data_IF_128588935542
#
_entry.id   IF_128588935542
#
_cell.length_a   1.000
_cell.length_b   1.000
_cell.length_c   1.000
_cell.angle_alpha   90.00
_cell.angle_beta   90.00
_cell.angle_gamma   90.00
#
_symmetry.space_group_name_H-M   'P 1'
#
loop_
_entity.id
_entity.type
_entity.pdbx_description
1 polymer ?
#
# COMPACT_ATOMS: atom_id res chain seq x y z
N UNK A 1 -28.08 -21.88 -1.67
CA UNK A 1 -29.17 -20.77 -2.42
C UNK A 1 -30.21 -20.02 -1.63
N UNK A 2 -30.32 -18.90 -1.54
CA UNK A 2 -31.29 -18.08 -0.84
C UNK A 2 -32.42 -18.02 -1.66
N UNK A 3 -34.30 -18.79 -1.96
CA UNK A 3 -34.52 -18.43 -3.16
C UNK A 3 -35.45 -17.26 -2.62
N UNK A 4 -36.39 -16.25 -3.17
CA UNK A 4 -36.79 -15.30 -2.88
C UNK A 4 -38.23 -14.90 -4.14
N UNK A 5 -39.54 -15.00 -3.68
CA UNK A 5 -40.40 -14.54 -5.19
C UNK A 5 -40.19 -13.05 -5.54
N UNK A 6 -40.07 -13.07 -6.65
CA UNK A 6 -39.80 -11.77 -7.31
C UNK A 6 -41.34 -11.18 -7.17
N UNK A 7 -40.63 -10.10 -6.72
CA UNK A 7 -41.95 -8.85 -7.26
C UNK A 7 -42.73 -8.98 -7.92
N UNK A 8 -42.92 -9.47 -8.92
CA UNK A 8 -43.38 -9.93 -10.26
C UNK A 8 -44.45 -10.64 -10.71
N UNK A 9 -44.12 -11.37 -9.56
CA UNK A 9 -45.62 -12.34 -8.99
C UNK A 9 -46.56 -12.14 -8.05
N UNK A 10 -46.65 -11.02 -7.44
CA UNK A 10 -47.48 -10.06 -6.77
C UNK A 10 -48.56 -9.62 -7.80
N UNK A 11 -48.08 -8.78 -8.75
CA UNK A 11 -49.04 -7.74 -10.10
C UNK A 11 -49.75 -8.63 -10.76
N UNK A 12 -49.25 -9.66 -10.81
CA UNK A 12 -49.48 -11.11 -11.83
C UNK A 12 -50.53 -11.85 -11.29
N UNK A 13 -50.33 -12.04 -10.28
CA UNK A 13 -51.06 -12.81 -9.31
C UNK A 13 -52.65 -12.18 -9.75
N UNK A 14 -52.47 -10.37 -9.31
CA UNK A 14 -53.66 -9.53 -8.90
C UNK A 14 -54.52 -9.61 -9.93
N UNK A 15 -53.74 -9.38 -11.08
CA UNK A 15 -54.17 -9.55 -12.41
C UNK A 15 -55.46 -10.45 -12.65
N UNK A 16 -54.60 -11.36 -12.51
CA UNK A 16 -54.95 -13.06 -12.71
C UNK A 16 -57.04 -13.11 -11.91
N UNK A 17 -56.68 -12.82 -10.28
CA UNK A 17 -57.48 -12.85 -9.69
C UNK A 17 -58.75 -11.79 -10.22
N UNK A 18 -58.16 -10.47 -10.10
CA UNK A 18 -58.67 -9.45 -10.77
C UNK A 18 -59.78 -9.81 -12.03
N UNK A 19 -59.25 -10.68 -12.97
CA UNK A 19 -59.91 -10.69 -13.99
C UNK A 19 -60.28 -11.72 -14.49
N UNK A 20 -60.81 -12.67 -13.52
CA UNK A 20 -61.16 -13.88 -13.07
C UNK A 20 -62.65 -13.49 -12.51
N UNK A 21 -62.59 -12.37 -11.46
CA UNK A 21 -63.76 -12.01 -10.50
C UNK A 21 -64.18 -11.17 -11.27
N UNK A 22 -63.94 -9.98 -12.26
CA UNK A 22 -64.31 -8.95 -12.68
C UNK A 22 -65.27 -9.69 -14.36
N UNK A 23 -64.74 -10.82 -15.12
CA UNK A 23 -65.20 -11.75 -15.44
C UNK A 23 -66.67 -12.26 -15.16
N UNK A 24 -66.50 -13.09 -14.02
CA UNK A 24 -67.36 -13.88 -12.93
C UNK A 24 -68.55 -12.86 -13.25
N UNK A 25 -68.15 -11.47 -12.24
CA UNK A 25 -69.15 -10.18 -12.03
C UNK A 25 -69.93 -9.94 -13.21
N UNK A 26 -69.28 -9.47 -14.35
CA UNK A 26 -69.84 -8.94 -15.35
C UNK A 26 -70.35 -10.36 -16.09
N UNK A 27 -70.48 -11.19 -15.67
CA UNK A 27 -71.09 -12.25 -16.78
C UNK A 27 -70.29 -12.37 -18.70
N UNK A 28 -68.87 -11.63 -18.64
CA UNK A 28 -68.41 -11.40 -19.61
C UNK A 28 -67.11 -12.12 -19.93
N UNK A 29 -66.43 -12.62 -20.53
CA UNK A 29 -65.37 -13.63 -20.94
C UNK A 29 -64.07 -12.95 -21.27
N UNK A 30 -64.23 -11.25 -21.74
CA UNK A 30 -63.06 -10.41 -22.40
C UNK A 30 -62.27 -10.01 -21.44
N UNK A 31 -62.92 -10.00 -19.59
CA UNK A 31 -61.17 -10.12 -18.93
C UNK A 31 -61.04 -11.16 -18.65
N UNK A 32 -61.49 -12.26 -18.34
CA UNK A 32 -60.68 -13.37 -18.65
C UNK A 32 -59.75 -13.76 -19.47
N UNK A 33 -60.00 -13.47 -20.91
CA UNK A 33 -59.01 -13.41 -21.92
C UNK A 33 -57.98 -12.73 -21.62
N UNK A 34 -58.35 -11.10 -21.25
CA UNK A 34 -57.17 -10.60 -21.23
C UNK A 34 -56.17 -11.04 -19.84
N UNK A 35 -56.73 -11.67 -18.73
CA UNK A 35 -56.23 -12.14 -18.06
C UNK A 35 -55.01 -13.18 -18.22
N UNK A 36 -55.25 -14.10 -18.92
CA UNK A 36 -54.80 -15.47 -19.50
C UNK A 36 -53.44 -15.65 -19.84
N UNK A 37 -52.74 -14.93 -20.36
CA UNK A 37 -51.17 -14.73 -20.85
C UNK A 37 -50.44 -14.91 -19.25
N UNK A 38 -51.13 -13.74 -18.44
CA UNK A 38 -50.50 -13.53 -16.90
C UNK A 38 -50.81 -15.18 -16.42
N UNK A 39 -51.67 -15.95 -16.32
CA UNK A 39 -52.54 -16.98 -15.78
C UNK A 39 -51.25 -18.40 -16.47
N UNK A 40 -50.80 -18.30 -17.43
CA UNK A 40 -50.05 -18.99 -18.31
C UNK A 40 -48.57 -18.58 -17.42
N UNK A 41 -48.49 -17.62 -16.95
CA UNK A 41 -46.82 -17.45 -16.50
C UNK A 41 -47.04 -17.62 -15.55
N UNK A 42 -47.99 -16.86 -14.35
CA UNK A 42 -48.14 -17.78 -12.61
C UNK A 42 -47.92 -19.20 -12.67
N UNK A 43 -48.77 -19.99 -13.79
CA UNK A 43 -48.96 -21.37 -13.98
C UNK A 43 -47.46 -22.02 -14.32
N UNK A 44 -46.87 -21.29 -15.13
CA UNK A 44 -45.46 -21.82 -15.71
C UNK A 44 -44.54 -21.65 -14.33
N UNK A 45 -44.01 -20.50 -13.35
CA UNK A 45 -43.99 -19.98 -12.67
C UNK A 45 -43.83 -21.51 -11.41
N UNK A 46 -45.35 -21.78 -10.94
CA UNK A 46 -45.92 -22.75 -10.93
C UNK A 46 -44.80 -24.34 -10.64
N UNK A 47 -45.13 -24.17 -11.86
CA UNK A 47 -44.65 -25.57 -12.31
C UNK A 47 -42.73 -25.65 -11.93
N UNK A 48 -42.41 -24.37 -12.70
CA UNK A 48 -41.28 -24.43 -12.99
C UNK A 48 -40.17 -23.97 -11.36
N UNK A 49 -41.09 -23.86 -10.54
CA UNK A 49 -40.31 -23.69 -8.68
C UNK A 49 -40.07 -24.81 -8.52
N UNK A 50 -40.44 -25.83 -9.12
CA UNK A 50 -39.84 -27.09 -8.58
C UNK A 50 -38.84 -27.36 -9.08
N UNK A 51 -37.96 -27.08 -10.41
CA UNK A 51 -36.56 -27.02 -10.69
C UNK A 51 -35.87 -26.19 -9.54
N UNK A 52 -35.46 -27.05 -8.82
CA UNK A 52 -33.52 -26.49 -7.91
C UNK A 52 -32.33 -25.68 -9.21
N UNK A 53 -32.81 -24.76 -9.36
CA UNK A 53 -31.72 -23.95 -10.01
C UNK A 53 -30.27 -24.08 -9.28
N UNK A 54 -29.30 -24.54 -9.91
CA UNK A 54 -27.96 -24.73 -9.57
C UNK A 54 -26.92 -24.02 -9.71
N UNK A 55 -26.58 -22.71 -9.64
CA UNK A 55 -25.62 -21.65 -10.24
C UNK A 55 -24.04 -22.24 -9.50
N UNK A 56 -23.19 -22.02 -9.93
CA UNK A 56 -21.72 -22.79 -9.52
C UNK A 56 -21.18 -20.95 -10.11
N UNK A 57 -20.01 -20.40 -9.59
CA UNK A 57 -19.65 -19.03 -9.90
C UNK A 57 -17.85 -19.36 -9.39
N UNK A 58 -16.76 -19.01 -10.25
CA UNK A 58 -15.90 -19.06 -10.01
C UNK A 58 -15.62 -17.24 -10.40
N UNK A 59 -14.39 -16.88 -9.69
CA UNK A 59 -13.92 -15.65 -9.82
C UNK A 59 -12.19 -15.73 -9.75
N UNK A 60 -11.94 -15.29 -10.81
CA UNK A 60 -10.59 -15.27 -11.12
C UNK A 60 -10.09 -13.43 -11.10
N UNK A 61 -8.73 -13.51 -10.96
CA UNK A 61 -8.29 -12.50 -11.27
C UNK A 61 -7.00 -12.18 -12.15
N UNK A 62 -6.62 -11.11 -13.07
CA UNK A 62 -5.68 -11.43 -14.20
C UNK A 62 -4.34 -11.77 -13.87
N UNK A 63 -4.21 -10.99 -12.28
CA UNK A 63 -3.11 -10.74 -11.73
C UNK A 63 -2.90 -10.50 -10.34
N UNK A 64 -2.41 -11.33 -9.42
CA UNK A 64 -2.01 -11.06 -7.72
C UNK A 64 -1.04 -10.06 -7.76
N UNK A 65 -0.84 -9.52 -8.10
CA UNK A 65 0.50 -8.32 -8.03
C UNK A 65 0.12 -7.30 -8.62
N UNK A 66 -0.46 -5.79 -8.11
CA UNK A 66 -0.69 -4.69 -8.43
C UNK A 66 0.17 -2.94 -8.07
N UNK A 67 0.01 -2.19 -8.89
CA UNK A 67 0.13 -0.93 -8.14
C UNK A 67 -0.97 -0.26 -7.63
N UNK A 68 -0.76 0.82 -6.95
CA UNK A 68 -1.64 1.78 -6.45
C UNK A 68 -2.29 2.57 -7.23
N UNK A 69 -3.39 2.72 -7.74
CA UNK A 69 -4.07 3.27 -8.43
C UNK A 69 -4.23 2.59 -10.20
N UNK A 70 -3.42 1.06 -9.98
CA UNK A 70 -3.66 0.53 -11.13
C UNK A 70 -5.28 -0.58 -11.58
N UNK A 71 -5.63 -0.52 -12.16
CA UNK A 71 -6.96 -1.31 -12.38
C UNK A 71 -6.22 -2.75 -13.10
N UNK A 72 -7.30 -3.60 -12.21
CA UNK A 72 -7.74 -4.89 -12.52
C UNK A 72 -8.60 -5.50 -12.97
N UNK A 73 -8.32 -6.48 -13.87
CA UNK A 73 -9.81 -7.17 -14.57
C UNK A 73 -9.98 -8.45 -13.87
N UNK A 74 -11.18 -8.33 -13.81
CA UNK A 74 -11.55 -9.93 -13.07
C UNK A 74 -12.52 -9.88 -13.72
N UNK A 75 -12.52 -12.01 -13.91
CA UNK A 75 -13.21 -12.47 -14.94
C UNK A 75 -13.98 -13.19 -13.69
N UNK A 76 -15.31 -13.40 -14.02
CA UNK A 76 -16.59 -14.52 -13.25
C UNK A 76 -17.26 -15.58 -14.33
N UNK A 77 -17.10 -16.65 -14.12
CA UNK A 77 -17.35 -17.85 -14.58
C UNK A 77 -18.75 -18.36 -13.74
N UNK A 78 -19.44 -18.52 -14.79
CA UNK A 78 -21.03 -18.54 -13.99
C UNK A 78 -21.64 -19.86 -14.84
N UNK A 79 -21.63 -21.07 -14.07
CA UNK A 79 -22.43 -22.21 -14.87
C UNK A 79 -23.88 -22.52 -13.94
N UNK A 80 -24.44 -23.19 -15.10
CA UNK A 80 -25.85 -23.39 -14.59
C UNK A 80 -26.07 -24.85 -14.78
N UNK A 81 -26.06 -25.54 -13.86
CA UNK A 81 -26.40 -26.96 -13.77
C UNK A 81 -27.52 -27.16 -14.34
N UNK A 82 -28.38 -26.80 -13.70
CA UNK A 82 -30.11 -26.74 -14.39
C UNK A 82 -30.52 -25.57 -14.82
N UNK A 83 -31.77 -25.65 -15.75
CA UNK A 83 -32.60 -24.42 -15.75
C UNK A 83 -31.19 -23.27 -16.23
N UNK A 84 -32.26 -22.41 -17.23
CA UNK A 84 -31.94 -21.32 -17.97
C UNK A 84 -32.08 -20.13 -17.15
N UNK A 85 -30.54 -19.59 -16.56
CA UNK A 85 -30.43 -18.31 -15.70
C UNK A 85 -30.63 -17.32 -16.33
N UNK A 86 -31.06 -15.79 -16.11
CA UNK A 86 -30.37 -14.69 -16.22
C UNK A 86 -29.40 -14.12 -14.86
N UNK A 87 -27.91 -14.14 -14.28
CA UNK A 87 -27.10 -14.37 -13.80
C UNK A 87 -26.58 -12.80 -13.51
N UNK A 88 -26.31 -11.85 -12.63
CA UNK A 88 -25.80 -10.75 -12.33
C UNK A 88 -24.61 -11.04 -11.37
N UNK A 89 -24.00 -10.81 -11.10
CA UNK A 89 -22.74 -10.34 -10.15
C UNK A 89 -22.56 -9.27 -9.61
N UNK A 90 -22.93 -9.35 -8.17
CA UNK A 90 -22.12 -8.07 -7.63
C UNK A 90 -21.48 -8.02 -6.75
N UNK A 91 -19.74 -7.56 -7.15
CA UNK A 91 -18.97 -7.21 -6.32
C UNK A 91 -19.29 -6.77 -4.76
N UNK A 92 -18.73 -6.98 -3.70
CA UNK A 92 -19.11 -6.94 -2.29
C UNK A 92 -17.85 -5.22 -2.24
N UNK A 93 -18.15 -4.54 -1.59
CA UNK A 93 -17.63 -3.02 -0.97
C UNK A 93 -16.47 -3.82 -0.83
N UNK A 94 -15.02 -3.04 -0.80
CA UNK A 94 -13.78 -3.10 -0.41
C UNK A 94 -13.06 -1.94 -0.44
N UNK A 95 -12.79 -2.02 1.12
CA UNK A 95 -12.05 -0.33 1.62
C UNK A 95 -10.64 -0.60 0.24
N UNK A 96 -10.27 0.56 0.10
CA UNK A 96 -9.43 0.62 -1.26
C UNK A 96 -9.34 0.53 -2.58
N UNK A 97 -10.64 -0.36 -2.68
CA UNK A 97 -10.91 -0.91 -4.41
C UNK A 97 -12.33 -0.21 -4.90
N UNK A 98 -12.11 0.86 -5.79
CA UNK A 98 -13.26 0.95 -6.11
C UNK A 98 -13.68 0.25 -7.37
N UNK A 99 -15.19 -0.55 -7.73
CA UNK A 99 -15.25 -0.31 -9.16
C UNK A 99 -15.86 0.29 -10.30
N UNK A 100 -15.24 -0.17 -11.00
CA UNK A 100 -15.04 1.25 -12.46
C UNK A 100 -15.89 0.20 -13.46
N UNK A 101 -15.90 -1.32 -13.29
CA UNK A 101 -17.10 -1.68 -14.29
C UNK A 101 -17.54 -2.78 -13.59
N UNK A 102 -18.91 -3.16 -13.45
CA UNK A 102 -19.59 -4.01 -13.00
C UNK A 102 -19.69 -5.07 -14.22
N UNK A 103 -19.34 -6.70 -13.74
CA UNK A 103 -19.47 -7.37 -15.24
C UNK A 103 -20.86 -7.32 -15.32
N UNK A 104 -21.39 -7.41 -16.52
CA UNK A 104 -22.61 -7.47 -17.36
C UNK A 104 -23.61 -8.57 -17.06
N UNK A 105 -25.01 -8.48 -16.71
CA UNK A 105 -25.84 -9.22 -16.87
C UNK A 105 -25.52 -10.53 -17.69
N UNK A 106 -25.62 -11.90 -17.64
CA UNK A 106 -25.31 -13.01 -18.88
C UNK A 106 -26.60 -13.56 -18.24
N UNK A 107 -27.06 -14.19 -19.94
CA UNK A 107 -28.11 -15.56 -19.76
C UNK A 107 -26.71 -16.55 -19.63
N UNK A 108 -27.55 -17.71 -19.06
CA UNK A 108 -26.63 -19.05 -18.95
C UNK A 108 -27.76 -20.13 -19.27
N UNK A 109 -27.75 -21.00 -20.57
CA UNK A 109 -28.09 -21.80 -20.32
C UNK A 109 -28.08 -23.14 -19.51
N UNK A 110 -29.15 -23.67 -19.20
CA UNK A 110 -27.78 -25.09 -18.18
C UNK A 110 -27.57 -26.28 -19.27
N UNK A 111 -26.53 -26.42 -18.19
CA UNK A 111 -25.35 -27.51 -18.44
C UNK A 111 -24.08 -26.64 -19.48
N UNK A 112 -24.62 -24.77 -19.22
CA UNK A 112 -23.44 -24.29 -20.39
C UNK A 112 -22.48 -23.19 -19.10
N UNK A 113 -21.37 -22.85 -19.35
CA UNK A 113 -20.38 -21.98 -18.73
C UNK A 113 -20.24 -20.63 -19.21
N UNK A 114 -20.90 -19.52 -18.68
CA UNK A 114 -20.62 -18.28 -19.34
C UNK A 114 -19.53 -17.25 -18.72
N UNK A 115 -19.00 -16.57 -19.31
CA UNK A 115 -17.72 -15.79 -18.67
C UNK A 115 -18.09 -14.44 -18.66
N UNK A 116 -17.94 -13.75 -17.64
CA UNK A 116 -18.49 -11.98 -18.05
C UNK A 116 -16.74 -11.58 -17.27
N UNK A 117 -16.70 -10.04 -17.50
CA UNK A 117 -15.67 -9.36 -16.73
C UNK A 117 -15.81 -8.08 -16.26
N UNK A 118 -15.26 -7.89 -15.35
CA UNK A 118 -15.33 -6.64 -14.67
C UNK A 118 -13.74 -5.85 -14.10
N UNK A 119 -13.87 -5.34 -13.83
CA UNK A 119 -12.77 -4.09 -13.44
C UNK A 119 -12.82 -3.03 -12.75
N UNK A 120 -11.86 -3.58 -11.27
CA UNK A 120 -12.06 -2.78 -9.91
C UNK A 120 -10.46 -1.71 -10.12
N UNK A 121 -10.41 -0.47 -9.78
CA UNK A 121 -8.95 -0.04 -9.43
C UNK A 121 -8.74 0.30 -8.12
N UNK A 122 -7.36 -0.12 -7.45
CA UNK A 122 -7.10 -0.67 -6.64
C UNK A 122 -6.25 1.15 -5.69
N UNK A 123 -7.40 1.79 -4.97
CA UNK A 123 -6.71 2.91 -5.05
C UNK A 123 -5.94 3.21 -3.34
N UNK A 124 -6.07 2.16 -2.64
CA UNK A 124 -4.67 1.98 -1.57
C UNK A 124 -4.07 0.35 -1.62
N UNK A 125 -3.05 0.91 -1.33
CA UNK A 125 -2.03 -0.28 -1.04
C UNK A 125 -2.48 -1.21 0.31
N UNK A 126 -1.92 -2.49 0.51
CA UNK A 126 -2.23 -3.36 0.84
C UNK A 126 -2.76 -4.80 0.41
N UNK A 127 -3.18 -5.84 1.05
CA UNK A 127 -3.64 -7.22 0.57
C UNK A 127 -5.63 -6.81 0.69
N UNK A 128 -6.12 -6.95 -0.51
CA UNK A 128 -7.47 -6.93 -0.76
C UNK A 128 -8.01 -8.04 -0.88
N UNK A 129 -8.99 -8.96 -0.93
CA UNK A 129 -9.26 -9.68 -1.14
C UNK A 129 -10.74 -9.26 -2.12
N UNK A 130 -10.15 -9.65 -3.41
CA UNK A 130 -10.80 -9.37 -4.94
C UNK A 130 -11.74 -10.93 -5.10
N UNK A 131 -13.01 -10.40 -5.39
CA UNK A 131 -13.95 -11.52 -5.97
C UNK A 131 -14.92 -12.09 -4.61
N UNK A 132 -15.13 -11.34 -3.81
CA UNK A 132 -16.25 -11.84 -2.66
C UNK A 132 -17.46 -10.97 -2.95
N UNK A 133 -18.60 -11.25 -3.26
CA UNK A 133 -19.51 -10.74 -3.55
C UNK A 133 -20.74 -11.76 -3.79
N UNK A 134 -21.69 -11.43 -4.46
CA UNK A 134 -23.25 -12.16 -4.34
C UNK A 134 -23.92 -12.30 -6.08
N UNK A 135 -23.83 -13.62 -6.25
CA UNK A 135 -24.69 -13.57 -7.44
C UNK A 135 -26.33 -13.56 -7.26
N UNK A 136 -26.60 -12.52 -8.11
CA UNK A 136 -28.10 -12.63 -8.34
C UNK A 136 -28.38 -13.44 -9.20
N UNK A 137 -29.19 -14.90 -9.98
CA UNK A 137 -29.35 -15.29 -10.80
C UNK A 137 -31.13 -15.03 -10.75
N UNK A 138 -32.08 -14.99 -11.81
CA UNK A 138 -33.27 -15.12 -12.23
C UNK A 138 -33.62 -15.98 -13.05
N UNK A 139 -34.95 -16.52 -12.82
CA UNK A 139 -35.18 -17.62 -13.96
C UNK A 139 -35.78 -16.94 -15.13
N UNK A 140 -36.07 -17.28 -16.48
CA UNK A 140 -36.79 -16.52 -17.78
C UNK A 140 -37.82 -16.09 -17.53
N UNK A 141 -38.62 -16.34 -16.50
CA UNK A 141 -39.84 -15.52 -16.71
C UNK A 141 -39.89 -14.66 -15.46
N UNK A 142 -38.36 -14.42 -14.63
CA UNK A 142 -38.61 -13.46 -13.53
C UNK A 142 -39.04 -13.60 -12.42
N UNK A 143 -39.68 -14.65 -12.15
CA UNK A 143 -40.79 -15.51 -11.21
C UNK A 143 -39.75 -15.32 -10.11
N UNK A 144 -38.86 -16.11 -9.90
CA UNK A 144 -37.86 -16.17 -8.33
C UNK A 144 -36.56 -15.58 -9.10
N UNK A 145 -35.88 -15.37 -7.49
CA UNK A 145 -34.51 -14.03 -7.50
C UNK A 145 -33.82 -16.05 -6.64
N UNK A 146 -33.24 -16.10 -7.08
CA UNK A 146 -31.93 -16.87 -6.47
C UNK A 146 -30.21 -16.08 -5.84
N UNK A 147 -30.17 -15.84 -4.93
CA UNK A 147 -29.20 -15.48 -4.51
C UNK A 147 -28.28 -16.57 -3.58
N UNK A 148 -26.59 -15.80 -4.37
CA UNK A 148 -25.35 -16.63 -3.66
C UNK A 148 -24.55 -16.07 -3.05
N UNK A 149 -23.91 -16.15 -1.78
CA UNK A 149 -22.67 -15.61 -2.00
C UNK A 149 -21.48 -16.36 -2.42
N UNK A 150 -20.45 -15.79 -3.02
CA UNK A 150 -19.13 -16.19 -4.03
C UNK A 150 -18.40 -16.29 -2.86
N UNK A 151 -17.95 -17.08 -2.32
CA UNK A 151 -16.49 -17.32 -1.62
C UNK A 151 -15.28 -17.34 -2.39
N UNK A 152 -14.72 -16.75 -3.53
CA UNK A 152 -13.99 -17.44 -4.91
C UNK A 152 -13.40 -16.11 -4.56
N UNK A 153 -12.48 -15.64 -3.55
CA UNK A 153 -11.91 -14.59 -3.43
C UNK A 153 -10.56 -14.87 -3.46
N UNK A 154 -9.91 -14.32 -4.75
CA UNK A 154 -8.29 -13.93 -4.82
C UNK A 154 -7.68 -12.74 -3.97
N UNK A 155 -6.41 -13.20 -3.55
CA UNK A 155 -5.85 -12.48 -2.83
C UNK A 155 -5.12 -11.36 -3.82
N UNK A 156 -4.88 -9.90 -4.06
CA UNK A 156 -4.06 -9.47 -4.37
C UNK A 156 -3.80 -8.57 -3.48
N UNK A 157 -1.83 -8.82 -3.86
CA UNK A 157 -1.48 -7.60 -3.10
C UNK A 157 -1.15 -6.18 -4.43
N UNK A 158 -1.02 -5.17 -3.19
CA UNK A 158 -1.24 -3.99 -3.89
C UNK A 158 0.02 -3.28 -3.20
N UNK A 159 0.69 -2.74 -4.24
CA UNK A 159 2.52 -2.06 -3.26
C UNK A 159 1.58 -0.87 -3.98
N UNK A 160 2.06 0.08 -2.89
CA UNK A 160 2.36 1.88 -2.56
C UNK A 160 2.97 2.21 -4.06
N UNK A 161 2.59 2.98 -4.56
CA UNK A 161 3.35 3.67 -5.71
C UNK A 161 4.58 4.73 -5.49
N UNK A 162 5.51 3.96 -5.69
CA UNK A 162 6.92 4.88 -4.96
C UNK A 162 6.58 6.53 -5.90
N UNK A 163 7.03 7.33 -5.57
CA UNK A 163 7.50 8.80 -6.26
C UNK A 163 8.89 8.69 -6.14
N UNK A 164 9.48 9.10 -7.66
CA UNK A 164 10.47 9.09 -8.19
C UNK A 164 11.48 10.14 -7.26
N UNK A 165 12.72 9.74 -6.24
CA UNK A 165 13.36 10.77 -5.88
C UNK A 165 15.06 11.38 -6.99
N UNK A 166 14.96 12.21 -6.61
CA UNK A 166 16.52 13.04 -7.83
C UNK A 166 17.46 12.97 -6.58
N UNK A 167 17.27 13.14 -5.32
CA UNK A 167 18.30 12.97 -4.15
C UNK A 167 17.40 12.67 -3.28
N UNK A 168 18.50 11.77 -2.23
CA UNK A 168 18.20 11.21 -0.77
C UNK A 168 19.04 11.83 0.19
N UNK A 169 18.45 12.18 1.51
CA UNK A 169 19.96 12.27 2.38
C UNK A 169 20.71 11.47 2.64
N UNK A 170 21.97 11.81 2.54
CA UNK A 170 23.87 11.33 3.39
C UNK A 170 23.71 11.44 4.79
N UNK A 171 24.47 10.27 5.38
CA UNK A 171 25.17 10.57 6.43
C UNK A 171 25.62 11.21 6.52
N UNK A 172 26.23 12.67 7.86
CA UNK A 172 26.78 13.14 8.15
C UNK A 172 28.65 12.93 8.37
N UNK A 173 28.73 11.40 8.65
CA UNK A 173 29.99 10.46 8.13
C UNK A 173 29.91 9.75 7.37
N UNK A 174 30.89 9.68 5.92
CA UNK A 174 30.83 8.85 5.12
C UNK A 174 31.90 8.28 5.54
N UNK A 175 31.54 6.89 6.23
CA UNK A 175 33.13 5.80 6.81
C UNK A 175 33.69 5.19 5.32
N UNK A 176 34.53 4.76 4.60
CA UNK A 176 35.30 4.04 3.91
C UNK A 176 34.41 2.81 4.63
N UNK A 177 33.61 1.36 4.24
CA UNK A 177 33.69 0.39 4.48
C UNK A 177 34.94 -0.40 3.61
N UNK A 178 35.57 -0.83 4.46
CA UNK A 178 36.47 -2.11 3.80
C UNK A 178 36.11 -2.97 4.37
N UNK A 179 35.63 -4.85 3.14
CA UNK A 179 35.34 -5.36 3.40
C UNK A 179 35.86 -6.34 4.79
N UNK A 180 35.24 -6.88 5.47
CA UNK A 180 35.54 -7.68 6.82
C UNK A 180 37.15 -8.51 6.90
N UNK A 181 38.18 -7.17 7.21
CA UNK A 181 39.11 -7.51 7.62
C UNK A 181 40.03 -6.23 7.63
N UNK A 182 41.12 -6.08 8.83
CA UNK A 182 41.11 -5.07 9.44
C UNK A 182 42.31 -4.60 8.09
N UNK A 183 42.47 -3.74 7.43
CA UNK A 183 43.74 -3.35 6.03
C UNK A 183 43.63 -1.84 6.15
N UNK A 184 44.56 -1.27 6.64
CA UNK A 184 44.54 0.37 6.73
C UNK A 184 45.46 0.89 5.26
N UNK A 185 44.79 -0.11 4.56
CA UNK A 185 45.50 0.82 2.79
C UNK A 185 43.62 1.15 1.86
N UNK A 186 44.38 2.03 1.53
CA UNK A 186 43.41 2.77 -0.02
C UNK A 186 42.84 2.02 -0.80
N UNK A 187 41.67 1.76 -0.95
CA UNK A 187 41.51 1.55 -2.40
C UNK A 187 40.81 0.05 -2.27
N UNK A 188 39.88 -1.09 -2.35
CA UNK A 188 38.96 -1.81 -2.12
C UNK A 188 38.00 -1.29 -3.51
N UNK A 189 38.33 -0.41 -3.65
CA UNK A 189 36.58 0.08 -5.49
C UNK A 189 36.88 -0.79 -6.06
N UNK A 190 35.98 -0.88 -6.92
CA UNK A 190 35.93 -1.47 -8.50
C UNK A 190 36.50 -0.09 -9.17
N UNK A 191 36.44 0.88 -9.00
CA UNK A 191 36.52 1.98 -9.93
C UNK A 191 37.78 2.31 -9.80
N UNK A 192 38.62 2.74 -11.17
CA UNK A 192 39.86 3.20 -11.34
C UNK A 192 39.74 4.92 -10.71
N UNK A 193 40.31 5.29 -9.69
CA UNK A 193 40.78 6.42 -9.50
C UNK A 193 42.22 7.20 -10.12
N UNK A 194 43.22 6.65 -9.72
CA UNK A 194 44.79 7.07 -10.27
C UNK A 194 45.48 6.06 -10.28
N UNK A 195 46.71 6.53 -10.91
CA UNK A 195 48.03 5.93 -11.08
C UNK A 195 49.15 5.85 -9.94
N UNK A 196 49.35 5.84 -9.05
CA UNK A 196 50.22 6.50 -7.98
C UNK A 196 52.05 5.31 -7.68
N UNK A 197 52.72 6.44 -7.37
CA UNK A 197 54.11 4.95 -6.81
C UNK A 197 54.09 4.38 -5.41
N UNK A 198 53.97 3.08 -6.01
CA UNK A 198 54.15 2.10 -4.93
C UNK A 198 54.72 2.69 -3.10
N UNK A 199 53.46 2.35 -2.15
CA UNK A 199 54.29 2.21 -0.79
C UNK A 199 54.15 1.43 0.10
N UNK A 200 55.09 1.16 0.93
CA UNK A 200 55.09 0.38 2.11
C UNK A 200 53.40 -0.48 2.60
N UNK A 201 52.92 -1.55 2.46
CA UNK A 201 51.57 -1.24 2.93
C UNK A 201 50.58 -1.54 1.64
N UNK A 202 50.85 -1.55 0.61
CA UNK A 202 50.32 -1.43 -0.59
C UNK A 202 50.32 -3.03 -0.91
N UNK A 203 49.09 -3.46 -1.61
CA UNK A 203 48.44 -5.00 -2.17
C UNK A 203 49.14 -5.20 -3.73
N UNK A 204 50.07 -6.49 -3.48
CA UNK A 204 50.26 -6.52 -4.73
C UNK A 204 49.70 -7.11 -5.99
N UNK A 205 48.52 -7.10 -6.13
CA UNK A 205 47.45 -7.19 -7.10
C UNK A 205 47.04 -5.99 -7.34
N UNK A 206 47.32 -4.94 -7.15
CA UNK A 206 46.92 -3.82 -7.51
C UNK A 206 48.39 -2.88 -8.59
N UNK A 207 49.54 -3.49 -8.76
CA UNK A 207 50.14 -3.30 -9.40
C UNK A 207 50.07 -3.32 -10.69
N UNK A 208 49.90 -1.96 -11.32
CA UNK A 208 49.86 -1.41 -12.73
C UNK A 208 51.42 -1.97 -13.24
N UNK A 209 51.55 -2.66 -13.88
CA UNK A 209 52.48 -3.68 -14.58
C UNK A 209 53.20 -2.70 -16.04
N UNK A 210 51.97 -2.45 -16.16
CA UNK A 210 52.31 -1.27 -17.68
C UNK A 210 53.06 0.24 -17.22
N UNK A 211 52.74 0.63 -16.24
CA UNK A 211 53.21 1.70 -15.90
C UNK A 211 54.56 1.69 -15.15
N UNK A 212 54.61 0.64 -14.24
CA UNK A 212 56.00 0.08 -13.63
C UNK A 212 56.85 -0.49 -14.90
N UNK A 213 56.51 -0.93 -15.59
CA UNK A 213 57.87 -1.21 -16.97
C UNK A 213 57.77 0.35 -17.60
N UNK A 214 57.15 1.45 -18.26
CA UNK A 214 57.07 2.95 -18.39
C UNK A 214 57.71 3.46 -17.78
N UNK A 215 57.68 3.74 -16.22
CA UNK A 215 58.34 4.68 -15.52
C UNK A 215 59.84 3.99 -14.48
N UNK A 216 59.96 2.73 -14.88
CA UNK A 216 60.83 2.20 -14.50
C UNK A 216 61.07 1.75 -12.35
N UNK A 217 59.81 2.02 -12.20
CA UNK A 217 58.98 2.02 -10.61
C UNK A 217 57.95 1.46 -10.61
N UNK A 218 58.07 0.91 -9.27
CA UNK A 218 56.69 -0.16 -9.07
C UNK A 218 55.40 1.10 -8.65
N UNK A 219 54.57 1.14 -9.95
CA UNK A 219 53.17 2.02 -9.89
C UNK A 219 51.95 0.95 -9.02
N UNK A 220 50.82 1.50 -8.33
CA UNK A 220 49.42 0.76 -8.28
C UNK A 220 48.38 1.72 -9.09
N UNK A 221 47.40 0.66 -9.20
CA UNK A 221 46.09 1.34 -9.09
C UNK A 221 45.76 1.45 -8.03
N UNK A 222 45.03 2.98 -7.55
CA UNK A 222 44.17 3.47 -6.88
C UNK A 222 42.84 2.81 -7.50
N UNK A 223 41.88 2.90 -6.25
CA UNK A 223 40.24 2.29 -6.81
C UNK A 223 39.69 3.26 -5.68
N UNK A 224 38.57 4.19 -6.35
CA UNK A 224 37.87 4.56 -5.35
C UNK A 224 37.15 3.84 -4.37
N UNK A 225 37.37 4.28 -3.00
CA UNK A 225 36.47 3.40 -2.24
C UNK A 225 35.21 3.76 -2.66
N UNK A 226 34.56 2.13 -2.67
CA UNK A 226 32.90 2.09 -2.85
C UNK A 226 32.30 3.13 -1.36
N UNK A 227 31.48 4.04 -1.62
CA UNK A 227 31.26 5.00 -0.77
C UNK A 227 29.42 4.03 -0.39
N UNK A 228 29.48 3.32 0.23
CA UNK A 228 28.29 2.40 0.45
C UNK A 228 27.70 3.53 1.99
N UNK A 229 27.02 4.01 1.92
CA UNK A 229 26.00 4.88 2.74
C UNK A 229 25.05 3.85 4.11
N UNK A 230 24.92 3.32 5.00
CA UNK A 230 23.87 3.06 6.19
C UNK A 230 22.78 3.77 6.12
N UNK A 231 21.45 3.41 5.73
CA UNK A 231 20.42 4.09 5.87
C UNK A 231 19.32 3.82 6.43
N UNK A 232 18.87 3.93 7.50
CA UNK A 232 17.47 3.52 8.43
C UNK A 232 16.59 3.95 8.23
N UNK A 233 15.28 3.51 8.07
CA UNK A 233 14.33 4.07 7.98
C UNK A 233 13.38 2.99 8.81
N UNK A 234 13.21 4.80 9.92
CA UNK A 234 12.41 4.26 10.73
C UNK A 234 10.98 4.47 11.22
N UNK A 235 9.86 3.94 11.14
CA UNK A 235 8.46 3.97 10.92
C UNK A 235 7.96 4.44 11.97
N UNK A 236 6.47 5.13 12.07
CA UNK A 236 6.09 5.23 13.40
C UNK A 236 4.63 4.87 13.20
N UNK A 237 4.35 3.82 13.47
CA UNK A 237 3.03 3.13 14.19
C UNK A 237 1.78 3.05 15.01
N UNK A 238 2.74 4.10 15.98
CA UNK A 238 1.66 4.06 17.20
C UNK A 238 0.54 5.21 16.74
N UNK A 239 0.30 6.06 15.64
CA UNK A 239 -1.12 6.45 15.97
C UNK A 239 -1.44 6.51 13.85
N UNK A 240 -2.18 7.17 13.78
CA UNK A 240 -2.60 7.27 12.23
C UNK A 240 -3.76 8.29 12.43
N UNK A 241 -3.89 9.30 11.39
CA UNK A 241 -5.03 9.80 11.09
C UNK A 241 -5.19 9.62 9.39
N UNK A 242 -6.51 9.39 9.72
CA UNK A 242 -7.59 9.05 8.79
C UNK A 242 -8.12 10.72 7.78
N UNK A 243 -7.59 10.52 6.63
CA UNK A 243 -8.46 11.48 5.62
C UNK A 243 -9.04 10.61 5.03
N UNK A 244 -10.12 11.70 3.94
CA UNK A 244 -10.96 11.35 2.64
C UNK A 244 -10.32 9.94 1.45
N UNK A 245 -9.29 10.38 1.66
CA UNK A 245 -8.76 10.00 0.15
C UNK A 245 -6.95 8.98 0.76
N UNK A 246 -6.73 9.50 1.74
CA UNK A 246 -5.00 9.54 1.99
C UNK A 246 -4.85 9.18 4.02
N UNK A 247 -4.21 8.44 4.43
CA UNK A 247 -3.99 8.12 5.96
C UNK A 247 -2.68 8.85 5.81
N UNK A 248 -1.95 9.12 7.17
CA UNK A 248 -0.88 9.51 7.29
C UNK A 248 0.09 8.47 7.68
N UNK A 249 -0.29 7.23 7.41
CA UNK A 249 0.51 5.72 7.70
C UNK A 249 0.28 5.55 5.94
N UNK A 250 -0.87 5.54 5.05
CA UNK A 250 -0.54 5.56 3.92
C UNK A 250 0.61 6.48 2.93
N UNK A 251 0.55 8.13 3.59
CA UNK A 251 1.93 8.63 3.18
C UNK A 251 3.12 7.98 3.84
N UNK A 252 3.20 7.82 5.26
CA UNK A 252 4.45 6.95 5.42
C UNK A 252 5.11 5.60 4.72
N UNK A 253 4.43 5.16 4.12
CA UNK A 253 5.10 3.99 3.66
C UNK A 253 5.22 3.98 2.06
N UNK A 254 4.62 5.15 1.19
CA UNK A 254 4.85 5.74 0.03
C UNK A 254 6.38 6.22 0.29
N UNK A 255 6.28 7.00 1.35
CA UNK A 255 7.87 7.78 1.43
C UNK A 255 8.97 6.46 1.87
N UNK A 256 8.46 5.81 2.63
CA UNK A 256 9.34 4.35 2.78
C UNK A 256 10.06 3.85 1.52
N UNK A 257 8.72 3.43 0.70
CA UNK A 257 9.70 2.91 -0.37
C UNK A 257 10.06 3.29 -1.54
N UNK A 258 9.51 5.09 -1.58
CA UNK A 258 10.36 5.54 -1.86
C UNK A 258 11.67 5.92 -1.98
N UNK A 259 12.28 5.75 -0.69
CA UNK A 259 13.58 6.40 -0.17
C UNK A 259 14.40 4.78 -0.55
N UNK A 260 13.31 3.83 0.02
CA UNK A 260 13.88 2.41 -0.60
C UNK A 260 14.50 2.11 -1.63
N UNK A 261 13.67 2.24 -2.50
CA UNK A 261 14.25 2.46 -4.01
C UNK A 261 15.10 3.00 -4.69
N UNK A 262 15.15 4.50 -4.05
CA UNK A 262 16.65 5.69 -4.21
C UNK A 262 17.38 4.92 -3.82
N UNK A 263 17.76 4.37 -2.79
CA UNK A 263 18.80 4.55 -1.59
C UNK A 263 19.55 3.13 -2.66
N UNK A 264 18.49 1.89 -3.31
CA UNK A 264 18.76 0.72 -3.70
C UNK A 264 19.60 1.27 -5.15
N UNK A 265 18.95 2.72 -5.73
CA UNK A 265 19.69 3.05 -7.24
C UNK A 265 20.60 3.49 -6.73
N UNK A 266 21.20 4.22 -5.25
CA UNK A 266 22.67 4.53 -5.66
C UNK A 266 23.51 3.61 -4.61
N UNK A 267 22.61 2.46 -4.61
CA UNK A 267 23.85 1.15 -4.22
C UNK A 267 24.27 1.77 -2.96
N UNK A 268 23.02 2.26 -1.83
CA UNK A 268 23.28 2.31 -0.45
C UNK A 268 22.51 0.96 0.18
N UNK A 269 23.33 0.78 1.05
CA UNK A 269 22.63 0.14 2.12
C UNK A 269 21.74 0.69 2.71
N UNK A 270 20.35 -0.50 2.79
CA UNK A 270 19.32 0.58 3.39
C UNK A 270 18.65 -0.71 4.63
N UNK A 271 18.58 -0.35 6.19
CA UNK A 271 17.27 -0.93 6.89
C UNK A 271 15.75 -0.65 7.38
N UNK A 272 15.25 -1.19 8.04
CA UNK A 272 13.86 -1.06 8.39
C UNK A 272 13.91 -1.21 10.04
N UNK A 273 13.53 -0.04 10.66
CA UNK A 273 12.96 -0.01 12.15
C UNK A 273 11.48 0.34 12.06
N UNK A 274 10.71 -0.43 12.60
CA UNK A 274 9.42 -0.05 13.06
C UNK A 274 9.00 -0.04 14.10
N UNK A 275 8.63 1.15 14.84
CA UNK A 275 8.40 1.42 16.30
C UNK A 275 6.75 1.76 16.33
N UNK A 276 5.90 0.87 17.05
CA UNK A 276 5.15 1.23 17.42
C UNK A 276 4.16 -0.36 18.76
N UNK A 277 3.64 -0.89 18.40
CA UNK A 277 3.05 -1.81 19.76
C UNK A 277 4.36 -2.95 20.22
N UNK A 278 4.84 -3.17 18.79
CA UNK A 278 6.02 -3.79 18.86
C UNK A 278 7.14 -3.30 18.12
N UNK A 279 8.82 -3.75 18.44
CA UNK A 279 9.62 -2.74 17.52
C UNK A 279 10.12 -4.50 16.99
N UNK A 280 10.30 -3.97 15.72
CA UNK A 280 9.77 -4.56 14.37
C UNK A 280 11.34 -4.40 13.27
N UNK A 281 12.29 -4.78 12.48
CA UNK A 281 13.37 -4.49 12.09
C UNK A 281 14.19 -5.01 11.21
N UNK A 282 14.25 -5.13 10.02
CA UNK A 282 15.15 -5.40 8.79
C UNK A 282 16.71 -5.09 9.26
N UNK A 283 17.59 -5.80 9.00
CA UNK A 283 18.91 -4.77 8.62
C UNK A 283 19.16 -4.67 7.77
N UNK A 284 20.37 -3.41 7.52
CA UNK A 284 20.74 -2.95 6.93
C UNK A 284 21.30 -3.62 5.76
N UNK A 285 20.94 -3.54 4.28
CA UNK A 285 21.04 -4.29 3.46
C UNK A 285 21.20 -3.89 1.78
N UNK A 286 21.85 -4.55 0.82
CA UNK A 286 21.59 -4.01 -0.70
C UNK A 286 21.09 -4.68 -1.30
N UNK A 287 20.67 -4.24 -2.72
CA UNK A 287 19.91 -5.13 -3.86
C UNK A 287 18.45 -5.01 -3.81
N UNK A 288 17.67 -5.61 -4.95
CA UNK A 288 16.62 -5.82 -5.10
C UNK A 288 15.97 -6.62 -3.90
N UNK A 289 16.56 -7.64 -3.47
CA UNK A 289 15.99 -8.51 -2.38
C UNK A 289 15.78 -7.71 -1.21
N UNK A 290 16.60 -6.99 -0.58
CA UNK A 290 15.94 -6.12 0.60
C UNK A 290 15.00 -4.82 0.07
N UNK A 291 14.52 -4.58 -1.01
CA UNK A 291 13.75 -3.69 -1.11
C UNK A 291 12.12 -4.46 -1.04
N UNK A 292 12.35 -5.86 -1.39
CA UNK A 292 11.36 -6.71 -1.27
C UNK A 292 10.91 -7.00 0.11
N UNK A 293 11.83 -7.20 0.94
CA UNK A 293 11.64 -7.53 2.41
C UNK A 293 10.71 -6.15 3.06
N UNK A 294 11.96 -5.03 2.38
CA UNK A 294 10.90 -3.63 3.49
C UNK A 294 9.70 -3.28 2.95
N UNK A 295 9.59 -3.53 1.77
CA UNK A 295 8.34 -3.38 1.00
C UNK A 295 7.10 -4.36 1.80
N UNK A 296 7.61 -5.72 1.91
CA UNK A 296 6.61 -6.96 2.48
C UNK A 296 6.53 -6.31 4.03
N UNK A 297 7.75 -5.78 4.93
CA UNK A 297 7.51 -5.43 5.91
C UNK A 297 6.81 -4.63 6.18
N UNK A 298 6.46 -3.28 5.65
CA UNK A 298 5.85 -2.12 5.18
C UNK A 298 4.54 -2.77 4.76
N UNK A 299 4.08 -3.34 4.03
CA UNK A 299 2.68 -3.86 4.01
C UNK A 299 2.28 -4.77 4.91
N UNK A 300 2.78 -5.41 5.81
CA UNK A 300 2.33 -5.84 7.12
C UNK A 300 2.11 -5.17 7.83
N UNK A 301 2.65 -4.09 8.46
CA UNK A 301 2.60 -2.68 9.21
C UNK A 301 1.00 -2.76 9.28
N UNK A 302 0.52 -2.64 10.44
CA UNK A 302 -0.87 -2.66 10.67
C UNK A 302 -0.52 -1.26 12.18
N UNK A 303 -1.48 -0.69 12.37
CA UNK A 303 -1.63 0.15 13.61
C UNK A 303 -2.55 -0.66 14.62
N UNK A 304 -1.70 -0.70 15.68
CA UNK A 304 -2.19 -0.89 16.81
C UNK A 304 -1.77 -0.43 18.15
N UNK A 305 -2.73 -0.10 18.51
CA UNK A 305 -3.29 0.56 20.14
C UNK A 305 -2.08 -0.12 21.03
N UNK A 306 -1.26 0.29 21.59
CA UNK A 306 -1.07 -0.04 23.04
C UNK A 306 -0.25 1.07 23.77
N UNK A 307 -0.44 0.71 25.03
CA UNK A 307 -0.46 1.57 26.27
C UNK A 307 1.13 1.45 27.04
N UNK A 308 2.07 0.45 25.84
CA UNK A 308 3.20 -0.08 26.80
C UNK A 308 4.27 0.57 25.66
N UNK A 309 5.30 1.07 26.90
CA UNK A 309 6.55 2.03 26.74
C UNK A 309 7.57 1.35 25.80
N UNK A 310 7.46 1.04 24.23
CA UNK A 310 9.02 0.36 24.10
C UNK A 310 10.32 1.05 24.33
N UNK A 311 10.91 -0.01 24.78
CA UNK A 311 12.35 0.14 25.12
C UNK A 311 13.31 0.47 23.96
N UNK A 312 13.94 1.73 24.12
CA UNK A 312 15.20 1.66 22.82
C UNK A 312 16.14 0.89 23.13
N UNK A 313 16.47 0.42 24.60
CA UNK A 313 17.48 -0.91 24.71
C UNK A 313 17.67 -2.08 23.97
N UNK A 314 15.89 -2.24 23.38
CA UNK A 314 15.72 -3.72 23.12
C UNK A 314 15.98 -3.74 21.27
N UNK A 315 16.51 -2.55 20.75
CA UNK A 315 16.71 -2.10 19.81
C UNK A 315 18.22 -2.75 19.74
N UNK A 316 18.38 -3.62 19.02
CA UNK A 316 20.41 -4.05 18.53
C UNK A 316 21.01 -2.78 17.91
N UNK A 317 22.07 -3.06 18.28
CA UNK A 317 23.20 -2.00 17.93
C UNK A 317 23.35 -1.84 16.72
N UNK A 318 23.35 -3.29 15.92
CA UNK A 318 22.97 -3.77 14.80
C UNK A 318 22.38 -3.10 13.82
N UNK A 319 20.91 -3.12 13.89
CA UNK A 319 19.84 -2.46 13.61
C UNK A 319 20.45 -0.76 12.88
N UNK A 320 20.88 -0.22 13.99
CA UNK A 320 21.13 0.97 13.44
C UNK A 320 22.73 1.35 13.42
N UNK A 321 23.85 0.92 12.26
CA UNK A 321 24.77 0.67 12.71
C UNK A 321 25.55 2.58 12.76
N UNK A 322 26.99 1.91 13.46
CA UNK A 322 27.66 3.46 13.95
C UNK A 322 27.84 4.34 12.79
N UNK A 323 27.30 5.95 12.67
CA UNK A 323 27.45 6.79 11.32
C UNK A 323 25.89 6.38 10.32
N UNK A 324 25.36 5.57 10.66
CA UNK A 324 24.16 5.25 9.71
C UNK A 324 23.75 6.64 10.25
N UNK A 325 22.47 7.18 8.67
CA UNK A 325 21.38 7.99 9.01
C UNK A 325 19.95 7.14 9.27
N UNK A 326 19.60 7.83 9.99
CA UNK A 326 17.82 7.52 10.32
C UNK A 326 16.86 8.45 9.80
N UNK A 327 16.30 8.20 8.88
CA UNK A 327 15.21 8.94 8.43
C UNK A 327 14.01 8.48 9.45
N UNK A 328 13.65 9.08 9.80
CA UNK A 328 12.23 8.74 10.50
C UNK A 328 11.04 9.48 9.97
N UNK A 329 10.28 8.60 9.84
CA UNK A 329 9.03 9.44 9.09
C UNK A 329 7.51 8.91 10.52
N UNK A 330 7.25 10.02 10.82
CA UNK A 330 6.35 10.13 11.71
C UNK A 330 4.92 11.34 11.63
N UNK A 331 4.13 10.95 12.13
CA UNK A 331 3.30 11.95 12.53
C UNK A 331 3.10 12.71 13.31
N UNK A 332 4.25 12.82 14.69
CA UNK A 332 4.25 13.05 15.48
C UNK A 332 3.42 12.98 16.81
N UNK A 333 2.13 12.42 16.49
CA UNK A 333 1.21 12.80 17.19
C UNK A 333 1.43 12.20 18.82
N UNK A 334 1.82 10.62 18.54
CA UNK A 334 2.19 10.17 20.20
C UNK A 334 3.49 10.66 20.47
N UNK A 335 3.53 10.84 22.07
CA UNK A 335 4.25 11.87 22.80
C UNK A 335 5.88 10.57 22.76
N UNK A 336 5.80 9.51 22.71
CA UNK A 336 6.54 8.43 22.98
C UNK A 336 7.36 8.33 21.80
N UNK A 337 7.29 9.01 20.34
CA UNK A 337 7.82 9.66 19.41
C UNK A 337 8.86 10.08 19.48
N UNK A 338 8.96 11.42 19.90
CA UNK A 338 10.01 12.55 20.09
C UNK A 338 10.73 12.29 21.41
N UNK A 339 10.22 11.15 22.40
CA UNK A 339 11.42 10.74 23.35
C UNK A 339 12.62 9.39 22.79
N UNK A 340 11.77 9.05 21.59
CA UNK A 340 12.69 7.83 21.32
C UNK A 340 13.86 8.36 20.41
N UNK A 341 13.26 9.36 19.27
CA UNK A 341 14.22 10.01 18.63
C UNK A 341 15.45 11.20 19.74
N UNK A 342 14.41 11.31 20.73
CA UNK A 342 15.74 12.21 21.52
C UNK A 342 16.63 11.26 22.00
N UNK A 343 16.17 10.08 22.68
CA UNK A 343 17.23 9.02 23.12
C UNK A 343 18.17 8.53 21.87
N UNK A 344 17.90 8.18 20.52
CA UNK A 344 18.78 7.81 19.42
C UNK A 344 19.41 8.88 19.42
N UNK A 345 18.92 10.13 19.35
CA UNK A 345 20.43 11.42 19.12
C UNK A 345 21.23 11.17 20.17
N UNK A 346 20.47 11.17 21.74
CA UNK A 346 21.75 11.36 23.09
C UNK A 346 23.03 10.13 22.64
N UNK A 347 22.32 9.20 22.32
CA UNK A 347 23.21 8.01 21.91
C UNK A 347 24.27 8.12 20.52
N UNK A 348 24.00 9.38 20.02
CA UNK A 348 25.17 9.95 18.68
C UNK A 348 24.66 9.16 17.41
N UNK A 349 23.35 8.90 17.15
CA UNK A 349 23.21 8.70 15.80
C UNK A 349 22.57 9.79 14.86
N UNK A 350 22.53 9.80 13.82
CA UNK A 350 22.54 10.89 12.96
C UNK A 350 20.72 10.96 12.38
N UNK A 351 20.26 11.96 12.58
CA UNK A 351 18.62 11.74 12.83
C UNK A 351 18.34 12.93 11.78
N UNK A 352 17.71 12.38 10.64
CA UNK A 352 16.36 13.49 9.88
C UNK A 352 15.16 12.88 10.02
N UNK A 353 14.22 14.04 10.46
CA UNK A 353 12.56 13.56 10.79
C UNK A 353 11.37 14.41 9.92
N UNK A 354 11.21 13.09 9.34
CA UNK A 354 9.86 13.80 8.34
C UNK A 354 8.78 13.46 8.87
N UNK A 355 8.20 14.88 9.24
CA UNK A 355 6.73 15.12 9.84
C UNK A 355 5.98 14.76 9.16
N UNK A 356 4.78 13.55 8.77
CA UNK A 356 3.94 13.45 8.51
C UNK A 356 2.81 14.78 8.65
N UNK A 357 2.13 16.04 8.15
CA UNK A 357 1.33 16.74 8.65
C UNK A 357 0.00 16.41 8.66
N UNK A 358 0.04 15.54 9.98
CA UNK A 358 -1.76 15.17 10.22
C UNK A 358 -2.73 16.48 10.05
N UNK A 359 -2.18 17.58 10.44
CA UNK A 359 -3.78 18.75 10.24
C UNK A 359 -3.87 18.58 8.83
N UNK A 360 -2.75 18.15 7.82
CA UNK A 360 -3.32 18.83 6.13
C UNK A 360 -3.66 17.58 5.80
N UNK A 361 -3.72 16.34 6.66
CA UNK A 361 -4.45 14.73 5.70
C UNK A 361 -5.98 15.23 6.37
N UNK A 362 -6.29 15.76 7.17
CA UNK A 362 -7.87 16.03 7.51
C UNK A 362 -8.61 16.53 6.98
N UNK A 363 -9.98 16.26 6.76
CA UNK A 363 -10.51 16.70 5.85
C UNK A 363 -11.22 18.65 6.10
N UNK A 364 -11.33 19.29 5.08
CA UNK A 364 -11.74 20.60 5.36
C UNK A 364 -12.61 20.88 6.92
N UNK A 365 -12.69 21.91 7.74
CA UNK A 365 -13.36 21.93 8.68
C UNK A 365 -14.98 22.50 8.16
N UNK A 366 -15.66 21.51 9.25
CA UNK A 366 -17.04 21.96 8.99
C UNK A 366 -17.81 22.89 9.45
N UNK A 367 -17.22 23.57 10.23
CA UNK A 367 -17.54 24.77 11.00
C UNK A 367 -16.74 25.43 11.99
N UNK A 368 -16.84 26.93 12.71
CA UNK A 368 -15.78 27.80 13.19
C UNK A 368 -14.82 26.73 14.29
N UNK A 369 -15.53 26.05 14.99
CA UNK A 369 -15.06 25.42 16.40
C UNK A 369 -14.04 24.61 15.63
N UNK A 370 -14.29 23.43 14.96
CA UNK A 370 -13.42 22.76 13.86
C UNK A 370 -11.93 23.49 13.67
N UNK A 371 -12.04 24.58 12.68
CA UNK A 371 -11.24 25.34 11.99
C UNK A 371 -10.38 26.06 13.31
N UNK A 372 -10.59 26.36 14.33
CA UNK A 372 -9.93 27.14 15.89
C UNK A 372 -9.50 26.08 16.45
N UNK A 373 -10.12 25.03 16.20
CA UNK A 373 -9.26 23.36 16.73
C UNK A 373 -8.17 23.06 15.85
N UNK A 374 -8.01 23.56 14.86
CA UNK A 374 -7.30 22.76 13.46
C UNK A 374 -6.22 23.81 13.63
N UNK A 375 -6.29 25.71 13.85
CA UNK A 375 -5.10 26.94 13.95
C UNK A 375 -4.47 26.05 15.47
N UNK A 376 -5.17 26.30 16.25
CA UNK A 376 -4.13 25.78 17.43
C UNK A 376 -3.06 24.79 17.22
N UNK A 377 -4.08 23.22 17.05
CA UNK A 377 -3.16 21.88 16.83
C UNK A 377 -2.31 22.39 15.69
N UNK A 378 -2.06 23.15 14.42
CA UNK A 378 -0.98 23.52 14.28
C UNK A 378 -0.25 24.46 14.59
N UNK A 379 0.09 25.56 15.13
CA UNK A 379 0.60 25.97 16.14
C UNK A 379 1.04 24.81 17.23
N UNK A 380 0.34 24.51 18.06
CA UNK A 380 0.77 23.18 18.64
C UNK A 380 1.94 22.56 18.09
N UNK A 381 2.02 21.87 16.58
CA UNK A 381 2.61 21.11 15.76
C UNK A 381 4.06 21.89 16.06
N UNK A 382 4.08 22.99 15.23
CA UNK A 382 5.01 24.14 14.96
C UNK A 382 5.91 24.29 16.29
N UNK A 383 5.31 24.46 17.48
CA UNK A 383 6.10 24.76 18.84
C UNK A 383 6.86 23.21 19.07
N UNK A 384 6.43 22.15 18.71
CA UNK A 384 6.80 20.48 18.94
C UNK A 384 8.19 20.82 17.86
N UNK A 385 8.02 21.37 16.76
CA UNK A 385 9.14 20.89 15.51
C UNK A 385 10.31 21.88 16.39
N UNK A 386 9.92 23.35 16.66
CA UNK A 386 10.76 24.25 16.95
C UNK A 386 11.84 23.75 18.30
N UNK A 387 11.08 23.03 18.99
CA UNK A 387 11.62 22.10 20.37
C UNK A 387 12.66 21.17 19.86
N UNK A 388 12.41 20.21 18.75
CA UNK A 388 12.96 19.00 18.11
C UNK A 388 14.14 19.87 17.54
N UNK A 389 14.13 20.97 16.91
CA UNK A 389 15.25 21.55 16.02
C UNK A 389 16.09 21.96 17.15
N UNK A 390 15.81 22.64 18.08
CA UNK A 390 16.52 22.93 19.74
C UNK A 390 17.03 21.78 20.70
N UNK A 391 16.84 20.72 20.10
CA UNK A 391 17.65 19.58 20.84
C UNK A 391 18.56 19.14 19.65
N UNK A 392 19.16 20.01 18.18
CA UNK A 392 19.46 19.28 17.18
C UNK A 392 18.80 18.30 16.21
N UNK A 393 17.71 18.06 16.46
CA UNK A 393 17.19 17.40 15.43
C UNK A 393 16.95 18.12 13.82
N UNK A 394 17.24 17.09 13.12
CA UNK A 394 16.72 18.25 11.46
C UNK A 394 15.47 17.44 10.95
N UNK A 395 14.14 18.47 11.78
CA UNK A 395 12.64 18.42 11.01
C UNK A 395 12.33 19.33 9.79
N UNK A 396 11.73 18.77 9.37
CA UNK A 396 11.10 18.94 8.21
C UNK A 396 9.56 18.22 7.76
N UNK A 397 8.37 19.25 7.55
CA UNK A 397 7.07 18.62 7.51
C UNK A 397 6.79 18.19 6.02
N UNK A 398 5.60 17.21 6.04
CA UNK A 398 5.45 17.01 4.54
C UNK A 398 4.02 17.07 4.38
N UNK A 399 3.35 17.41 3.57
CA UNK A 399 1.74 17.79 3.41
C UNK A 399 1.74 16.45 2.11
N UNK A 400 -0.32 16.31 1.96
CA UNK A 400 -0.37 15.80 1.25
C UNK A 400 -0.32 16.17 0.13
N UNK A 401 -0.25 15.60 -1.26
CA UNK A 401 0.31 16.11 -2.35
C UNK A 401 0.91 16.97 -2.92
N UNK A 402 1.89 17.17 -1.56
CA UNK A 402 3.50 17.58 -2.29
C UNK A 402 4.30 16.29 -2.62
N UNK A 403 5.30 16.75 -3.73
CA UNK A 403 6.55 16.09 -3.88
C UNK A 403 7.47 15.43 -1.93
N UNK A 404 7.74 14.59 -1.68
CA UNK A 404 8.31 13.53 -0.64
C UNK A 404 9.86 14.62 -0.57
N UNK A 405 10.17 14.72 -2.26
CA UNK A 405 11.37 15.87 -2.54
C UNK A 405 11.52 16.60 -2.00
N UNK A 406 10.24 17.42 -1.42
CA UNK A 406 10.43 18.69 -0.62
C UNK A 406 10.81 18.66 0.30
N UNK A 407 10.50 18.10 2.11
CA UNK A 407 10.71 17.94 2.92
C UNK A 407 12.40 17.47 2.77
N UNK A 408 12.72 16.44 2.18
CA UNK A 408 14.16 16.02 1.86
C UNK A 408 15.31 16.93 1.49
N UNK A 409 14.69 17.81 0.52
CA UNK A 409 15.63 18.84 0.39
C UNK A 409 15.91 19.94 1.13
N UNK A 410 14.81 20.34 2.01
CA UNK A 410 14.73 21.28 4.04
C UNK A 410 15.88 20.63 4.93
N UNK A 411 15.77 19.48 4.75
CA UNK A 411 16.58 19.06 5.87
C UNK A 411 18.11 18.95 5.20
N UNK A 412 18.13 18.79 4.01
CA UNK A 412 19.52 18.75 3.39
C UNK A 412 19.94 19.93 3.82
N UNK A 413 19.29 21.11 3.43
CA UNK A 413 20.00 22.67 3.85
C UNK A 413 20.19 22.57 5.12
N UNK A 414 19.17 22.21 6.43
CA UNK A 414 18.94 22.18 7.55
C UNK A 414 20.54 22.14 8.19
N UNK A 415 20.62 20.87 7.72
CA UNK A 415 22.00 19.81 8.21
C UNK A 415 23.25 20.26 7.45
N UNK A 416 23.22 21.49 6.47
CA UNK A 416 24.38 21.78 5.78
C UNK A 416 24.56 23.08 6.73
N UNK A 417 23.40 23.96 7.29
CA UNK A 417 24.01 24.87 8.28
C UNK A 417 24.29 24.85 9.25
N UNK A 418 23.37 23.70 10.24
CA UNK A 418 23.88 23.12 11.58
C UNK A 418 26.16 22.73 11.11
N UNK A 419 26.12 22.27 9.97
CA UNK A 419 27.19 22.12 10.15
C UNK A 419 28.19 22.87 10.04
N UNK A 420 27.72 24.14 9.58
CA UNK A 420 29.13 25.53 9.70
C UNK A 420 29.03 25.97 10.54
N UNK A 421 28.25 25.82 11.65
CA UNK A 421 27.81 26.70 13.38
C UNK A 421 28.84 26.04 14.25
N UNK A 422 28.87 24.57 14.17
CA UNK A 422 29.49 23.67 15.04
C UNK A 422 30.88 23.29 14.60
N UNK A 423 31.45 23.16 13.52
CA UNK A 423 32.87 23.02 13.21
C UNK A 423 33.66 24.28 12.82
#
# INVERSE_FOLDING_TARGET
MTRFRSARLLPYSLIVGGGIALSLALGRVEPALIATPFLVVVGLAAVLSRSRVHVEVRVSVDRTKALEGDELEFAVQVTSRMGTVEAAFLLDPLPGVDVVDQPPTVLVAAGTTVSTRGRVRCRRWGIHKIGSGRIVARDIASTFVYQQAAESATAVRVYPRPERLRSLLRPHALRPRFGSLVSRAAGAGLEFADIREFQPGDQRRHINWKATARHRRIHVNLFHPEWSSDIVILLDTFSDVAGDEVSSLDLTVRAATSAAIACIGRRDRIGLLVVGREINWLLPGLGTRQLYQIVDSVMQTRLAFTYSWPSTDAIPKRVIPAGALVIALTPLIDRRMPAILGDLLSRGHDIAVVEISAPAVLPPPLNQREDLARRLWVLHREAQRHRLRQIGLAVSAWKPGQSFQMPLMELQRFRRTSRRVNG
#
